data_IF_362440511299
#
_entry.id   IF_362440511299
#
_cell.length_a   1.000
_cell.length_b   1.000
_cell.length_c   1.000
_cell.angle_alpha   90.00
_cell.angle_beta   90.00
_cell.angle_gamma   90.00
#
_symmetry.space_group_name_H-M   'P 1'
#
loop_
_entity.id
_entity.type
_entity.pdbx_description
1 polymer ?
#
# COMPACT_ATOMS: atom_id res chain seq x y z
N UNK A 1 -22.86 2.20 9.99
CA UNK A 1 -21.28 1.79 10.25
C UNK A 1 -20.37 2.59 10.50
N UNK A 2 -19.12 1.68 12.08
CA UNK A 2 -18.94 2.44 12.50
C UNK A 2 -17.56 3.02 11.76
N UNK A 3 -16.85 3.96 11.84
CA UNK A 3 -15.95 4.52 10.61
C UNK A 3 -14.68 3.81 10.80
N UNK A 4 -14.66 2.79 12.01
CA UNK A 4 -13.35 1.66 11.67
C UNK A 4 -13.84 0.49 10.84
N UNK A 5 -15.18 -0.18 10.46
CA UNK A 5 -14.91 -0.81 9.64
C UNK A 5 -15.35 -0.86 8.17
N UNK A 6 -15.73 0.08 8.11
CA UNK A 6 -15.73 1.34 6.90
C UNK A 6 -14.44 1.37 6.42
N UNK A 7 -13.60 1.85 7.28
CA UNK A 7 -11.91 1.68 7.06
C UNK A 7 -11.69 0.35 6.44
N UNK A 8 -11.72 -0.66 7.33
CA UNK A 8 -10.98 -1.87 6.86
C UNK A 8 -11.94 -2.34 5.65
N UNK A 9 -13.26 -2.50 5.34
CA UNK A 9 -13.67 -1.96 3.75
C UNK A 9 -12.83 -1.91 3.09
N UNK A 10 -12.92 -0.11 2.69
CA UNK A 10 -12.33 0.49 2.13
C UNK A 10 -10.79 -0.27 1.60
N UNK A 11 -10.07 -0.51 2.47
CA UNK A 11 -8.83 -1.64 2.80
C UNK A 11 -9.17 -2.01 1.93
N UNK A 12 -9.61 -3.33 2.21
CA UNK A 12 -10.26 -4.25 1.51
C UNK A 12 -10.66 -4.55 0.33
N UNK A 13 -11.55 -3.83 -0.28
CA UNK A 13 -11.91 -2.90 -1.15
C UNK A 13 -10.27 -2.72 -2.26
N UNK A 14 -10.00 -1.70 -1.79
CA UNK A 14 -7.96 -1.30 -2.42
C UNK A 14 -7.44 -2.30 -2.61
N UNK A 15 -7.34 -3.96 -1.77
CA UNK A 15 -6.73 -4.86 -1.63
C UNK A 15 -6.90 -5.45 -3.29
N UNK A 16 -8.05 -5.65 -3.42
CA UNK A 16 -8.86 -6.17 -4.89
C UNK A 16 -8.49 -5.06 -6.02
N UNK A 17 -8.67 -4.00 -6.06
CA UNK A 17 -8.76 -2.95 -7.07
C UNK A 17 -7.53 -2.30 -8.04
N UNK A 18 -6.58 -2.03 -6.70
CA UNK A 18 -5.63 -1.15 -6.65
C UNK A 18 -5.82 0.17 -7.14
N UNK A 19 -6.35 0.83 -6.97
CA UNK A 19 -6.92 1.97 -7.06
C UNK A 19 -8.28 2.10 -7.01
N UNK A 20 -8.85 2.86 -5.79
CA UNK A 20 -10.20 3.35 -5.75
C UNK A 20 -10.74 4.59 -6.57
N UNK A 21 -11.50 4.17 -7.71
CA UNK A 21 -11.60 5.63 -8.20
C UNK A 21 -13.36 5.94 -7.98
N UNK A 22 -13.53 7.05 -7.44
CA UNK A 22 -14.55 7.61 -6.59
C UNK A 22 -15.35 8.62 -7.99
N UNK A 23 -16.68 7.95 -8.31
CA UNK A 23 -17.67 8.99 -8.64
C UNK A 23 -18.01 10.16 -7.47
N UNK A 24 -18.70 11.14 -7.80
CA UNK A 24 -19.41 11.89 -6.74
C UNK A 24 -20.69 12.05 -7.45
N UNK A 25 -21.26 11.43 -6.64
CA UNK A 25 -23.13 11.62 -7.22
C UNK A 25 -23.93 11.78 -5.73
N UNK A 26 -24.09 12.84 -5.79
CA UNK A 26 -25.71 13.09 -4.86
C UNK A 26 -25.16 12.76 -3.38
N UNK A 27 -23.63 12.80 -3.00
CA UNK A 27 -23.14 12.62 -1.71
C UNK A 27 -22.57 11.32 -0.94
N UNK A 28 -22.87 10.75 -2.28
CA UNK A 28 -22.88 9.00 -1.94
C UNK A 28 -21.34 8.82 -2.78
N UNK A 29 -20.88 8.48 -2.45
CA UNK A 29 -19.34 7.77 -3.31
C UNK A 29 -19.81 6.32 -3.84
N UNK A 30 -20.01 5.75 -4.92
CA UNK A 30 -19.87 4.44 -5.36
C UNK A 30 -18.20 4.37 -6.10
N UNK A 31 -17.59 2.87 -5.47
CA UNK A 31 -16.94 2.35 -5.52
C UNK A 31 -17.01 1.67 -6.94
N UNK A 32 -15.69 2.13 -7.82
CA UNK A 32 -16.61 1.65 -9.54
C UNK A 32 -15.56 -0.05 -9.41
N UNK A 33 -16.87 -0.83 -9.66
CA UNK A 33 -16.59 -2.09 -9.88
C UNK A 33 -16.82 -2.90 -8.43
N UNK A 34 -17.19 -2.32 -7.73
CA UNK A 34 -17.50 -3.19 -6.38
C UNK A 34 -18.98 -3.39 -6.29
N UNK A 35 -20.42 -2.17 -6.22
CA UNK A 35 -21.76 -2.70 -6.26
C UNK A 35 -21.85 -2.01 -4.69
N UNK A 36 -20.78 -1.57 -4.01
CA UNK A 36 -20.91 -0.82 -2.52
C UNK A 36 -20.94 0.81 -2.88
N UNK A 37 -21.40 1.36 -1.84
CA UNK A 37 -21.73 2.74 -1.85
C UNK A 37 -20.88 3.37 -0.73
N UNK A 38 -20.65 4.26 -0.50
CA UNK A 38 -20.03 5.11 1.12
C UNK A 38 -20.59 6.30 0.71
N UNK A 39 -20.95 6.65 1.94
CA UNK A 39 -21.26 8.34 2.21
C UNK A 39 -19.72 8.87 1.66
N UNK A 40 -19.60 10.19 1.40
CA UNK A 40 -18.66 11.25 1.69
C UNK A 40 -18.33 11.42 2.72
N UNK A 41 -19.47 11.73 4.27
CA UNK A 41 -18.91 11.60 5.50
C UNK A 41 -18.25 10.41 5.81
N UNK A 42 -18.75 9.18 5.56
CA UNK A 42 -17.86 8.00 6.38
C UNK A 42 -16.18 7.61 5.55
N UNK A 43 -16.17 8.49 4.31
CA UNK A 43 -14.63 8.15 3.72
C UNK A 43 -14.34 9.43 4.39
N UNK A 44 -14.47 10.69 4.26
CA UNK A 44 -14.01 11.55 5.46
C UNK A 44 -13.37 11.02 6.80
N UNK A 45 -14.63 10.57 7.26
CA UNK A 45 -14.42 10.01 8.59
C UNK A 45 -13.09 8.66 8.92
N UNK A 46 -12.89 7.92 7.47
CA UNK A 46 -12.26 6.74 7.84
C UNK A 46 -10.53 7.57 7.62
N UNK A 47 -10.24 8.69 6.82
CA UNK A 47 -9.48 9.17 6.19
C UNK A 47 -8.80 9.94 7.59
N UNK A 48 -9.54 10.53 8.18
CA UNK A 48 -9.28 11.83 9.48
C UNK A 48 -8.69 10.71 10.47
N UNK A 49 -9.45 9.22 10.49
CA UNK A 49 -9.19 8.55 11.69
C UNK A 49 -7.29 8.18 11.14
N UNK A 50 -7.21 7.67 9.95
CA UNK A 50 -5.74 7.25 9.53
C UNK A 50 -4.87 8.43 9.31
N UNK A 51 -5.34 9.56 9.38
CA UNK A 51 -4.46 10.55 8.74
C UNK A 51 -4.21 10.46 7.20
N UNK A 52 -3.35 11.68 6.98
CA UNK A 52 -2.63 11.12 5.53
C UNK A 52 -1.02 9.92 5.41
N UNK A 53 -1.41 9.27 6.32
CA UNK A 53 0.22 8.20 6.46
C UNK A 53 -0.82 7.17 5.30
N UNK A 54 -1.83 6.60 5.50
CA UNK A 54 -1.95 5.59 4.54
C UNK A 54 -2.95 6.14 3.62
N UNK A 55 -3.28 6.89 3.09
CA UNK A 55 -4.04 7.24 2.09
C UNK A 55 -3.34 8.80 0.83
N UNK A 56 -3.31 9.33 0.11
CA UNK A 56 -3.39 10.01 -0.83
C UNK A 56 -4.45 9.97 -1.83
N UNK A 57 -4.75 11.43 -1.48
CA UNK A 57 -5.71 12.10 -2.59
C UNK A 57 -5.63 12.95 -3.59
N UNK A 58 -6.03 12.14 -5.06
CA UNK A 58 -5.74 13.22 -5.98
C UNK A 58 -7.08 13.37 -7.07
N UNK A 59 -7.87 14.81 -7.59
CA UNK A 59 -8.44 14.57 -8.11
C UNK A 59 -7.99 14.36 -9.50
N UNK A 60 -8.92 13.32 -10.40
CA UNK A 60 -8.37 13.08 -11.94
C UNK A 60 -9.22 14.34 -12.45
N UNK A 61 -8.49 14.24 -14.06
CA UNK A 61 -9.01 15.11 -15.01
C UNK A 61 -10.30 16.01 -15.34
N UNK A 62 -11.08 14.39 -14.61
CA UNK A 62 -12.39 14.35 -14.78
C UNK A 62 -13.16 14.58 -13.93
N UNK A 63 -12.81 15.14 -13.02
CA UNK A 63 -12.84 15.49 -11.42
C UNK A 63 -13.88 14.58 -10.34
N UNK A 64 -12.91 13.40 -10.81
CA UNK A 64 -13.19 12.06 -9.82
C UNK A 64 -11.92 11.95 -8.70
N UNK A 65 -12.17 11.50 -7.62
CA UNK A 65 -11.61 11.52 -6.17
C UNK A 65 -10.95 9.87 -6.61
N UNK A 66 -9.81 10.31 -6.59
CA UNK A 66 -8.48 9.08 -6.92
C UNK A 66 -8.39 9.22 -5.22
N UNK A 67 -8.41 7.62 -5.00
CA UNK A 67 -7.43 7.56 -3.57
C UNK A 67 -6.92 6.24 -3.99
N UNK A 68 -4.94 6.93 -3.50
CA UNK A 68 -4.50 5.60 -3.46
C UNK A 68 -3.77 5.35 -2.12
N UNK A 69 -3.56 4.32 -1.97
CA UNK A 69 -2.81 3.21 -0.69
C UNK A 69 -1.88 3.20 -0.60
N UNK A 70 -0.71 4.18 -0.08
CA UNK A 70 0.36 4.43 0.56
C UNK A 70 1.20 4.85 1.72
N UNK A 71 0.95 3.15 2.14
CA UNK A 71 1.64 2.54 3.77
C UNK A 71 3.15 3.00 3.68
N UNK A 72 2.90 4.01 4.83
CA UNK A 72 4.38 4.25 5.24
C UNK A 72 4.90 3.89 6.56
N UNK A 73 4.56 2.68 6.47
CA UNK A 73 4.59 1.54 7.18
C UNK A 73 5.15 0.54 6.30
N UNK A 74 6.10 -0.58 7.06
CA UNK A 74 6.61 -1.68 6.34
C UNK A 74 7.63 -2.63 7.70
N UNK A 75 7.58 -4.00 6.66
CA UNK A 75 8.63 -4.78 7.74
C UNK A 75 9.87 -4.74 7.37
N UNK A 76 10.45 -4.92 8.63
CA UNK A 76 11.85 -4.84 8.97
C UNK A 76 12.51 -6.17 7.92
N UNK A 77 13.05 -5.69 6.93
CA UNK A 77 14.34 -6.67 6.35
C UNK A 77 15.52 -7.19 6.66
N UNK A 78 15.98 -6.37 7.72
CA UNK A 78 16.91 -6.86 7.66
C UNK A 78 16.90 -7.78 9.56
N UNK A 79 15.68 -7.30 10.40
CA UNK A 79 15.35 -8.25 11.36
C UNK A 79 15.07 -9.68 11.04
N UNK A 80 13.83 -10.00 9.28
CA UNK A 80 14.21 -11.28 8.79
C UNK A 80 15.30 -11.71 8.52
N UNK A 81 16.25 -11.17 7.97
CA UNK A 81 17.61 -11.92 8.23
C UNK A 81 19.09 -11.74 9.53
N UNK A 82 18.41 -11.41 10.39
CA UNK A 82 18.82 -11.36 12.00
C UNK A 82 19.90 -10.32 11.69
N UNK A 83 19.68 -8.88 10.79
CA UNK A 83 20.67 -7.94 10.94
C UNK A 83 20.27 -6.92 11.52
N UNK A 84 18.87 -7.08 12.03
CA UNK A 84 18.08 -5.90 12.53
C UNK A 84 17.95 -6.23 14.41
N UNK A 85 18.58 -6.05 15.67
CA UNK A 85 18.19 -6.24 16.90
C UNK A 85 17.09 -5.53 17.51
N UNK A 86 16.49 -6.82 17.97
CA UNK A 86 14.83 -6.65 17.89
C UNK A 86 14.61 -5.91 18.78
N UNK A 87 15.26 -5.39 19.73
CA UNK A 87 15.46 -4.42 21.13
C UNK A 87 16.43 -2.76 20.83
N UNK A 88 16.31 -3.05 19.54
CA UNK A 88 16.75 -0.99 19.10
C UNK A 88 15.67 -0.25 18.78
N UNK A 89 15.28 0.36 19.72
CA UNK A 89 14.38 0.98 19.74
C UNK A 89 14.18 1.98 18.70
N UNK A 90 15.35 2.15 17.82
CA UNK A 90 15.77 2.98 16.45
C UNK A 90 15.13 2.41 15.07
N UNK A 91 14.67 1.19 15.39
CA UNK A 91 14.37 0.60 13.79
C UNK A 91 12.86 1.47 13.28
N UNK A 92 12.77 1.44 12.72
CA UNK A 92 11.61 2.64 11.97
C UNK A 92 10.07 1.17 11.77
N UNK A 93 11.11 0.20 11.27
CA UNK A 93 9.79 -1.34 10.48
C UNK A 93 9.52 -1.78 11.48
N UNK A 94 8.52 -2.52 11.21
CA UNK A 94 7.49 -3.60 11.79
C UNK A 94 8.86 -4.92 12.07
N UNK A 95 9.22 -5.65 13.22
CA UNK A 95 9.68 -6.84 13.52
C UNK A 95 8.34 -7.81 13.52
N UNK A 96 7.69 -7.98 12.57
CA UNK A 96 6.98 -9.31 12.12
C UNK A 96 6.83 -9.99 10.97
N UNK A 97 6.17 -11.21 11.44
CA UNK A 97 6.67 -12.17 10.44
C UNK A 97 5.80 -11.70 9.11
N UNK A 98 6.63 -11.41 7.92
CA UNK A 98 6.31 -10.34 7.14
C UNK A 98 4.94 -11.77 6.40
N UNK A 99 4.73 -13.00 6.31
CA UNK A 99 3.85 -14.31 6.18
C UNK A 99 2.66 -14.05 7.02
N UNK A 100 2.76 -12.97 7.87
CA UNK A 100 1.42 -12.82 8.95
C UNK A 100 -0.02 -13.33 7.91
N UNK A 101 -1.20 -14.04 8.53
CA UNK A 101 -2.00 -14.27 8.28
C UNK A 101 -2.11 -15.54 7.26
N UNK A 102 -1.08 -15.61 6.46
CA UNK A 102 -0.93 -17.55 5.51
C UNK A 102 0.44 -18.16 6.47
N UNK A 103 1.03 -17.52 7.77
CA UNK A 103 2.00 -18.47 8.43
C UNK A 103 1.42 -19.38 9.69
N UNK A 104 1.84 -20.71 9.42
CA UNK A 104 1.60 -21.44 10.78
C UNK A 104 2.31 -20.76 11.68
N UNK A 105 1.68 -20.40 12.77
CA UNK A 105 2.38 -19.55 13.74
C UNK A 105 3.01 -20.08 15.08
N UNK A 106 2.71 -21.70 14.92
CA UNK A 106 3.46 -22.98 15.91
C UNK A 106 4.86 -23.18 15.39
N UNK A 107 5.58 -22.98 13.84
CA UNK A 107 6.49 -23.31 13.34
C UNK A 107 7.38 -22.20 13.00
N UNK A 108 7.00 -21.03 13.42
CA UNK A 108 7.45 -19.77 13.07
C UNK A 108 8.63 -18.80 13.85
N UNK A 109 9.31 -18.34 13.35
CA UNK A 109 10.94 -18.01 13.87
C UNK A 109 10.36 -16.60 14.10
N UNK A 110 9.88 -15.95 13.55
CA UNK A 110 9.35 -14.32 13.85
C UNK A 110 8.06 -14.14 14.52
N UNK A 111 7.97 -13.40 15.19
CA UNK A 111 6.91 -12.68 15.58
C UNK A 111 5.64 -12.46 15.37
N UNK A 112 4.39 -12.54 15.63
CA UNK A 112 2.98 -11.67 15.34
C UNK A 112 2.10 -11.09 15.80
N UNK A 113 2.62 -10.83 16.79
CA UNK A 113 2.28 -9.53 17.66
C UNK A 113 2.72 -7.94 17.63
N UNK A 114 1.36 -7.18 17.53
CA UNK A 114 1.81 -5.64 16.57
C UNK A 114 1.63 -5.50 17.61
N UNK A 115 1.47 -5.61 19.15
CA UNK A 115 1.85 -4.93 20.75
C UNK A 115 3.19 -5.40 21.06
N UNK A 116 3.80 -5.77 20.51
CA UNK A 116 5.41 -5.91 21.31
C UNK A 116 6.25 -3.82 21.07
N UNK A 117 6.95 -3.95 21.84
CA UNK A 117 7.25 -2.02 22.23
C UNK A 117 7.89 -1.69 20.81
N UNK A 118 8.04 -2.44 20.07
CA UNK A 118 8.91 -1.51 18.53
C UNK A 118 7.58 -1.58 17.74
N UNK A 119 6.97 -2.83 17.97
CA UNK A 119 5.90 -2.71 16.93
C UNK A 119 4.83 -1.37 17.07
N UNK A 120 4.35 -1.86 18.20
CA UNK A 120 3.20 -0.78 19.02
C UNK A 120 3.38 0.64 18.93
N UNK A 121 4.70 1.16 18.89
CA UNK A 121 5.65 2.33 18.74
C UNK A 121 5.28 2.49 17.36
N UNK A 122 6.10 1.86 16.31
CA UNK A 122 5.65 2.01 14.93
C UNK A 122 4.28 2.08 14.18
N UNK A 123 3.15 1.87 14.84
CA UNK A 123 1.82 1.55 14.77
C UNK A 123 0.86 2.65 15.35
N UNK A 124 1.35 3.05 16.53
CA UNK A 124 1.29 4.23 16.66
C UNK A 124 1.16 5.89 16.02
N UNK A 125 3.04 6.07 15.75
CA UNK A 125 3.59 6.64 14.81
C UNK A 125 3.00 6.68 13.35
N UNK A 126 2.27 6.01 12.96
CA UNK A 126 2.09 5.37 11.77
C UNK A 126 0.35 5.78 11.26
N UNK A 127 0.21 6.26 12.86
CA UNK A 127 -1.63 6.44 13.11
C UNK A 127 -2.56 4.76 12.50
N UNK A 128 -1.97 3.73 12.49
CA UNK A 128 -2.75 2.75 12.26
C UNK A 128 -2.98 2.04 13.09
N UNK A 129 -3.28 2.13 14.37
CA UNK A 129 -4.05 1.45 15.44
C UNK A 129 -5.03 0.80 15.71
N UNK A 130 -6.04 1.63 14.97
CA UNK A 130 -7.55 1.53 13.88
C UNK A 130 -7.48 0.26 13.29
N UNK A 131 -6.53 -0.07 12.29
CA UNK A 131 -6.51 -1.17 11.03
C UNK A 131 -6.70 -2.58 11.87
N UNK A 132 -7.21 -3.35 10.92
CA UNK A 132 -6.98 -4.59 11.20
C UNK A 132 -5.81 -5.29 10.93
N UNK A 133 -4.61 -5.86 12.07
CA UNK A 133 -3.16 -6.32 11.73
C UNK A 133 -3.25 -7.17 10.58
N UNK A 134 -3.88 -7.93 10.38
CA UNK A 134 -4.06 -9.01 9.05
C UNK A 134 -4.10 -7.90 7.79
N UNK A 135 -5.19 -6.73 8.02
CA UNK A 135 -5.24 -5.98 6.51
C UNK A 135 -4.00 -5.05 6.04
N UNK A 136 -3.68 -5.07 7.48
CA UNK A 136 -2.14 -3.89 7.55
C UNK A 136 -1.03 -4.61 7.03
N UNK A 137 -0.80 -5.66 6.95
CA UNK A 137 -0.03 -6.75 6.67
C UNK A 137 -0.20 -6.88 4.90
N UNK A 138 -1.03 -7.37 4.79
CA UNK A 138 -1.66 -7.63 3.18
C UNK A 138 -1.19 -6.17 2.44
N UNK A 139 -1.47 -5.05 3.00
CA UNK A 139 -1.74 -3.77 2.44
C UNK A 139 0.08 -3.31 2.26
N UNK A 140 0.64 -3.72 3.32
CA UNK A 140 2.11 -3.24 2.92
C UNK A 140 2.54 -4.29 2.09
N UNK A 141 2.40 -5.73 1.87
CA UNK A 141 2.83 -6.59 0.78
C UNK A 141 2.13 -6.49 -0.33
N UNK A 142 1.05 -5.64 -0.54
CA UNK A 142 0.74 -5.48 -1.53
C UNK A 142 1.03 -4.25 -2.45
N UNK A 143 1.33 -3.18 -1.68
CA UNK A 143 2.47 -2.20 -2.28
C UNK A 143 3.86 -2.25 -2.14
N UNK A 144 4.48 -3.20 -1.57
CA UNK A 144 5.83 -3.52 -1.43
C UNK A 144 5.46 -4.34 -3.32
N UNK A 145 4.79 -5.40 -3.44
CA UNK A 145 4.46 -6.01 -5.30
C UNK A 145 4.52 -4.96 -6.33
N UNK A 146 3.48 -3.63 -5.96
CA UNK A 146 3.10 -2.72 -6.64
C UNK A 146 4.14 -1.92 -6.93
N UNK A 147 5.08 -1.61 -6.20
CA UNK A 147 6.06 -0.98 -6.34
C UNK A 147 7.36 -1.44 -7.26
N UNK A 148 7.59 -2.39 -7.16
CA UNK A 148 8.55 -3.26 -8.02
C UNK A 148 7.92 -3.77 -8.99
N UNK A 149 6.76 -3.47 -9.32
CA UNK A 149 5.83 -3.74 -11.27
C UNK A 149 6.35 -2.21 -11.83
N UNK A 150 5.91 -1.36 -10.83
CA UNK A 150 6.04 -0.25 -11.36
C UNK A 150 7.91 0.34 -11.92
N UNK A 151 8.18 -0.40 -11.02
CA UNK A 151 9.66 0.17 -11.07
C UNK A 151 10.60 -1.01 -11.97
N UNK A 152 9.90 -1.92 -12.48
CA UNK A 152 10.52 -2.61 -13.45
C UNK A 152 9.83 -2.29 -14.94
N UNK A 153 8.99 -1.80 -15.26
CA UNK A 153 8.09 -0.88 -16.19
C UNK A 153 9.03 0.42 -16.76
N UNK A 154 9.91 0.50 -15.91
CA UNK A 154 10.47 1.93 -16.35
C UNK A 154 11.68 1.31 -17.07
N UNK A 155 12.33 0.42 -16.34
CA UNK A 155 13.74 -0.35 -17.28
C UNK A 155 13.43 -0.81 -18.69
N UNK A 156 11.88 -1.40 -18.50
CA UNK A 156 12.15 -2.03 -20.29
C UNK A 156 11.83 -1.08 -21.91
N UNK A 157 11.79 -0.13 -21.27
CA UNK A 157 11.79 0.70 -22.67
C UNK A 157 12.64 0.28 -23.25
N UNK A 158 12.62 -0.63 -24.72
CA UNK A 158 14.09 -0.60 -25.62
C UNK A 158 14.29 0.50 -25.92
N UNK A 159 15.16 0.90 -25.65
CA UNK A 159 16.53 1.80 -26.82
C UNK A 159 16.54 1.71 -28.09
N UNK A 160 14.92 1.90 -28.78
CA UNK A 160 15.25 1.77 -30.37
C UNK A 160 16.72 2.92 -30.96
N UNK A 161 17.52 2.99 -31.00
CA UNK A 161 19.09 3.37 -31.34
C UNK A 161 18.41 2.86 -32.97
N UNK A 162 17.77 3.85 -33.70
CA UNK A 162 17.59 3.67 -35.24
C UNK A 162 18.99 4.72 -35.67
N UNK A 163 20.03 4.25 -35.83
CA UNK A 163 20.89 4.75 -36.59
C UNK A 163 21.00 4.50 -38.28
N UNK A 164 20.45 5.46 -38.88
CA UNK A 164 20.37 4.76 -39.99
C UNK A 164 21.61 4.57 -40.82
N UNK A 165 21.76 3.44 -41.18
CA UNK A 165 23.37 3.08 -42.34
C UNK A 165 23.32 4.26 -43.24
N UNK A 166 24.08 4.96 -43.48
CA UNK A 166 24.31 5.52 -44.34
C UNK A 166 25.60 4.54 -45.65
N UNK A 167 25.55 4.22 -46.28
CA UNK A 167 26.08 3.38 -47.20
C UNK A 167 26.56 4.34 -48.49
N UNK A 168 27.92 4.60 -48.85
CA UNK A 168 28.24 5.68 -49.84
C UNK A 168 28.01 4.95 -50.98
N UNK A 169 27.41 5.53 -51.89
CA UNK A 169 27.42 4.81 -53.30
C UNK A 169 28.72 5.22 -54.33
N UNK A 170 29.32 4.16 -54.16
CA UNK A 170 31.07 4.69 -55.36
C UNK A 170 29.99 4.34 -56.84
N UNK A 171 30.18 5.38 -57.39
CA UNK A 171 30.02 5.72 -59.01
C UNK A 171 31.48 4.99 -59.35
N UNK A 172 31.64 4.55 -60.50
CA UNK A 172 32.54 4.24 -61.55
C UNK A 172 31.43 3.60 -62.75
#
# INVERSE_FOLDING_TARGET
MAAVDCLNEIISIFLQLNVIELCDHDLNIAIKGHGKTFSVVEIRRAVQLLGSSLFHFEYSQENLLLIRVEPRIGVCKDFLVAKCAPKTGGCSQLHICRRFGHCNVKDCNFPHHFNSGNNRRIVEQSHCQTVNPLLLIRLIQHHEQFSRRSSQATVASPVISKTPDIRPSSSS
#
